data_IF_805548468185
#
_entry.id   IF_805548468185
#
_cell.length_a   1.000
_cell.length_b   1.000
_cell.length_c   1.000
_cell.angle_alpha   90.00
_cell.angle_beta   90.00
_cell.angle_gamma   90.00
#
_symmetry.space_group_name_H-M   'P 1'
#
loop_
_entity.id
_entity.type
_entity.pdbx_description
1 polymer ?
#
# COMPACT_ATOMS: atom_id res chain seq x y z
N UNK A 1 -48.83 -43.15 -58.34
CA UNK A 1 -49.33 -41.35 -57.66
C UNK A 1 -49.23 -42.50 -56.27
N UNK A 2 -47.83 -41.77 -55.71
CA UNK A 2 -48.21 -40.45 -54.98
C UNK A 2 -49.48 -40.39 -53.82
N UNK A 3 -48.47 -40.86 -52.51
CA UNK A 3 -47.64 -39.26 -51.79
C UNK A 3 -47.57 -40.30 -50.24
N UNK A 4 -45.97 -39.60 -49.74
CA UNK A 4 -45.80 -39.41 -48.57
C UNK A 4 -46.43 -39.54 -47.46
N UNK A 5 -46.42 -39.75 -46.54
CA UNK A 5 -46.23 -39.07 -44.87
C UNK A 5 -46.78 -39.97 -43.87
N UNK A 6 -46.06 -40.02 -42.64
CA UNK A 6 -44.80 -39.63 -42.09
C UNK A 6 -44.46 -39.81 -40.53
N UNK A 7 -43.45 -40.45 -40.35
CA UNK A 7 -42.80 -41.06 -38.89
C UNK A 7 -42.17 -39.73 -38.53
N UNK A 8 -42.83 -39.84 -37.34
CA UNK A 8 -42.59 -38.83 -36.30
C UNK A 8 -41.51 -39.68 -35.39
N UNK A 9 -39.68 -38.87 -35.33
CA UNK A 9 -38.60 -39.34 -34.60
C UNK A 9 -38.81 -38.20 -33.32
N UNK A 10 -38.98 -38.60 -32.20
CA UNK A 10 -38.49 -37.41 -31.26
C UNK A 10 -37.25 -36.82 -31.54
N UNK A 11 -37.10 -36.21 -31.12
CA UNK A 11 -35.75 -35.59 -31.13
C UNK A 11 -34.44 -35.54 -30.18
N UNK A 12 -33.15 -36.61 -29.88
CA UNK A 12 -32.08 -35.93 -29.24
C UNK A 12 -31.93 -34.76 -28.48
N UNK A 13 -31.92 -34.90 -26.95
CA UNK A 13 -31.48 -33.92 -26.41
C UNK A 13 -29.97 -33.47 -26.52
N UNK A 14 -29.54 -32.66 -26.76
CA UNK A 14 -28.02 -31.94 -27.51
C UNK A 14 -27.85 -31.30 -25.49
N UNK A 15 -27.15 -32.20 -24.90
CA UNK A 15 -26.24 -31.98 -23.61
C UNK A 15 -25.63 -30.56 -23.90
N UNK A 16 -26.31 -29.06 -23.21
CA UNK A 16 -25.08 -28.35 -23.45
C UNK A 16 -24.01 -28.39 -22.52
N UNK A 17 -22.32 -28.79 -22.86
CA UNK A 17 -21.11 -28.55 -22.31
C UNK A 17 -20.79 -27.44 -21.41
N UNK A 18 -21.13 -27.66 -20.07
CA UNK A 18 -21.29 -26.84 -19.16
C UNK A 18 -19.46 -26.48 -19.16
N UNK A 19 -19.43 -24.70 -19.96
CA UNK A 19 -18.40 -23.96 -19.45
C UNK A 19 -17.54 -24.14 -18.19
N UNK A 20 -17.03 -24.90 -18.00
CA UNK A 20 -16.22 -24.52 -16.68
C UNK A 20 -15.93 -23.04 -16.36
N UNK A 21 -16.20 -22.25 -14.90
CA UNK A 21 -15.94 -20.92 -14.86
C UNK A 21 -14.22 -20.70 -14.76
N UNK A 22 -13.77 -20.11 -15.98
CA UNK A 22 -12.43 -19.40 -15.86
C UNK A 22 -12.61 -18.47 -14.52
N UNK A 23 -12.10 -19.50 -13.72
CA UNK A 23 -11.28 -18.37 -12.62
C UNK A 23 -10.68 -17.11 -12.74
N UNK A 24 -11.25 -16.03 -12.75
CA UNK A 24 -10.65 -14.47 -12.72
C UNK A 24 -9.35 -14.67 -11.60
N UNK A 25 -8.33 -14.97 -12.50
CA UNK A 25 -7.24 -14.95 -11.27
C UNK A 25 -6.66 -13.15 -11.84
N UNK A 26 -7.04 -12.42 -10.78
CA UNK A 26 -7.08 -11.50 -10.69
C UNK A 26 -6.06 -10.95 -10.75
N UNK A 27 -5.51 -10.55 -12.09
CA UNK A 27 -4.39 -10.25 -12.32
C UNK A 27 -3.64 -9.20 -11.27
N UNK A 28 -2.25 -9.35 -10.80
CA UNK A 28 -1.66 -9.25 -9.45
C UNK A 28 -1.02 -8.01 -10.20
N UNK A 29 -1.27 -6.66 -10.41
CA UNK A 29 -0.86 -5.68 -10.75
C UNK A 29 0.58 -5.06 -11.07
N UNK A 30 0.92 -5.20 -9.25
CA UNK A 30 2.53 -5.01 -8.92
C UNK A 30 2.90 -6.32 -8.04
N UNK A 31 3.99 -6.34 -7.56
CA UNK A 31 4.57 -6.95 -6.87
C UNK A 31 5.70 -5.59 -5.89
N UNK A 32 6.29 -6.26 -4.49
CA UNK A 32 6.42 -5.94 -3.70
C UNK A 32 7.69 -6.84 -3.35
N UNK A 33 9.08 -5.34 -3.65
CA UNK A 33 10.45 -5.62 -3.06
C UNK A 33 11.38 -4.23 -2.47
N UNK A 34 11.91 -5.10 -1.93
CA UNK A 34 12.99 -3.53 -1.76
C UNK A 34 13.85 -3.37 -2.75
N UNK A 35 13.97 -1.62 -2.76
CA UNK A 35 14.27 -0.96 -3.51
C UNK A 35 15.43 -1.17 -3.83
N UNK A 36 16.40 -1.15 -4.83
CA UNK A 36 17.97 -1.14 -5.53
C UNK A 36 18.26 0.37 -6.27
N UNK A 37 19.63 0.41 -6.12
CA UNK A 37 20.08 1.80 -6.56
C UNK A 37 19.80 2.36 -8.19
N UNK A 38 19.22 1.37 -9.01
CA UNK A 38 18.38 1.43 -10.46
C UNK A 38 16.98 2.16 -9.84
N UNK A 39 16.69 1.91 -9.15
CA UNK A 39 15.09 2.42 -8.74
C UNK A 39 15.21 3.85 -8.77
N UNK A 40 16.56 4.11 -8.13
CA UNK A 40 16.62 5.93 -7.07
C UNK A 40 16.08 7.13 -8.24
N UNK A 41 16.19 7.02 -9.45
CA UNK A 41 16.01 8.55 -9.91
C UNK A 41 13.94 8.29 -10.39
N UNK A 42 13.17 6.96 -10.20
CA UNK A 42 11.60 6.81 -10.64
C UNK A 42 11.49 7.42 -8.91
N UNK A 43 11.89 6.81 -8.02
CA UNK A 43 11.91 7.37 -6.21
C UNK A 43 11.90 8.73 -6.02
N UNK A 44 13.46 9.01 -6.86
CA UNK A 44 13.32 10.63 -6.22
C UNK A 44 12.19 11.56 -7.19
N UNK A 45 11.96 11.16 -8.03
CA UNK A 45 10.79 11.39 -9.12
C UNK A 45 9.23 11.88 -8.42
N UNK A 46 9.11 10.28 -7.96
CA UNK A 46 7.98 10.03 -6.80
C UNK A 46 7.97 11.17 -5.91
N UNK A 47 8.84 10.97 -5.04
CA UNK A 47 9.03 11.94 -3.97
C UNK A 47 9.05 13.52 -4.46
N UNK A 48 9.24 14.13 -5.04
CA UNK A 48 9.78 15.15 -5.87
C UNK A 48 8.01 15.85 -6.39
N UNK A 49 7.69 14.98 -6.66
CA UNK A 49 5.73 15.26 -7.10
C UNK A 49 4.99 15.40 -6.12
N UNK A 50 5.36 14.21 -4.72
CA UNK A 50 4.72 14.41 -3.67
C UNK A 50 4.90 15.40 -2.97
N UNK A 51 5.86 16.34 -2.66
CA UNK A 51 6.59 17.34 -2.02
C UNK A 51 7.21 16.70 -0.63
N UNK A 52 8.02 15.49 -0.47
CA UNK A 52 8.18 14.55 0.29
C UNK A 52 10.03 14.54 -0.27
N UNK A 53 10.57 14.66 1.00
CA UNK A 53 12.30 14.54 1.42
C UNK A 53 12.50 12.90 0.02
N UNK A 54 13.83 13.20 -0.41
CA UNK A 54 14.34 11.78 -0.69
C UNK A 54 15.69 12.13 -0.13
N UNK A 55 16.21 11.03 -0.13
CA UNK A 55 17.73 10.72 0.45
C UNK A 55 18.68 9.33 -0.05
N UNK A 56 19.30 9.43 -0.51
CA UNK A 56 20.64 8.33 -0.97
C UNK A 56 21.05 7.34 -0.22
N UNK A 57 20.68 8.13 1.17
CA UNK A 57 21.85 7.59 2.57
C UNK A 57 20.72 6.82 3.38
N UNK A 58 19.91 6.12 2.72
CA UNK A 58 19.22 5.63 4.31
C UNK A 58 18.88 4.13 3.63
N UNK A 59 19.46 3.27 3.95
CA UNK A 59 18.63 1.92 4.18
C UNK A 59 17.74 1.33 3.38
N UNK A 60 17.51 1.40 1.99
CA UNK A 60 16.44 1.62 1.36
C UNK A 60 15.15 1.16 1.76
N UNK A 61 14.02 2.11 1.52
CA UNK A 61 12.78 1.30 1.60
C UNK A 61 12.27 0.46 0.53
N UNK A 62 11.18 0.32 0.59
CA UNK A 62 10.37 -0.91 -0.20
C UNK A 62 9.71 0.03 -1.00
N UNK A 63 9.55 -0.93 -2.25
CA UNK A 63 8.55 -0.45 -3.95
C UNK A 63 7.91 -1.31 -3.98
N UNK A 64 6.23 -0.87 -4.70
CA UNK A 64 6.04 -1.53 -5.66
C UNK A 64 6.13 -1.71 -7.12
N UNK A 65 6.17 -2.64 -7.85
CA UNK A 65 6.67 -2.66 -9.06
C UNK A 65 5.31 -3.38 -10.07
N UNK A 66 5.43 -2.31 -11.07
CA UNK A 66 4.42 -3.46 -12.40
C UNK A 66 5.47 -4.27 -13.10
N UNK A 67 4.78 -4.77 -13.91
CA UNK A 67 4.98 -6.18 -14.53
C UNK A 67 6.23 -6.11 -15.32
N UNK A 68 6.67 -4.47 -15.84
CA UNK A 68 8.10 -4.03 -15.92
C UNK A 68 9.42 -3.97 -15.37
N UNK A 69 9.17 -4.39 -14.02
CA UNK A 69 9.93 -4.34 -12.64
C UNK A 69 10.21 -2.67 -12.48
N UNK A 70 9.54 -1.61 -13.04
CA UNK A 70 9.02 -0.59 -12.83
C UNK A 70 8.99 0.02 -11.29
N UNK A 71 9.13 0.93 -10.40
CA UNK A 71 8.60 1.65 -9.45
C UNK A 71 7.33 2.03 -9.43
N UNK A 72 6.47 2.12 -8.83
CA UNK A 72 4.73 2.51 -9.12
C UNK A 72 4.58 3.06 -7.75
N UNK A 73 4.94 2.54 -6.58
CA UNK A 73 5.16 3.45 -5.20
C UNK A 73 6.37 3.11 -4.10
N UNK A 74 6.09 3.68 -3.54
CA UNK A 74 7.68 3.74 -2.21
C UNK A 74 7.20 3.91 -1.24
N UNK A 75 7.65 3.13 -0.61
CA UNK A 75 7.57 3.40 1.24
C UNK A 75 8.93 3.54 1.99
N UNK A 76 8.93 4.11 2.51
CA UNK A 76 10.60 4.13 3.53
C UNK A 76 9.76 4.19 5.03
N UNK A 77 10.46 3.30 5.75
CA UNK A 77 10.48 3.05 7.39
C UNK A 77 11.43 4.11 7.72
N UNK A 78 11.31 4.97 8.30
CA UNK A 78 13.05 5.68 9.75
C UNK A 78 12.99 4.82 11.02
N UNK A 79 13.33 4.25 11.17
CA UNK A 79 13.83 3.64 12.55
C UNK A 79 14.72 4.37 13.47
N UNK A 80 13.69 4.80 14.89
CA UNK A 80 14.01 5.89 15.38
C UNK A 80 14.56 5.07 16.57
N UNK A 81 15.93 5.08 17.33
CA UNK A 81 16.45 4.24 18.46
C UNK A 81 16.13 5.14 19.76
N UNK A 82 15.61 6.44 19.47
CA UNK A 82 14.95 6.88 21.26
C UNK A 82 13.61 7.24 20.62
N UNK A 83 12.82 6.15 20.28
CA UNK A 83 11.45 6.75 20.35
C UNK A 83 10.87 6.57 21.89
N UNK A 84 9.42 7.09 21.68
CA UNK A 84 9.01 6.69 23.23
C UNK A 84 8.67 5.81 23.97
N UNK A 85 8.92 4.67 23.33
CA UNK A 85 8.90 2.91 23.75
C UNK A 85 10.28 3.10 24.24
N UNK A 86 10.31 2.87 25.96
CA UNK A 86 11.40 2.45 26.50
C UNK A 86 11.86 0.61 25.86
N UNK A 87 11.39 0.01 25.61
CA UNK A 87 11.83 -1.45 25.14
C UNK A 87 12.07 -1.69 23.57
N UNK A 88 11.96 -0.62 22.80
CA UNK A 88 12.46 -0.73 21.48
C UNK A 88 12.81 0.55 20.98
N UNK A 89 13.38 0.15 19.46
CA UNK A 89 13.11 1.00 18.11
C UNK A 89 12.33 2.07 17.36
N UNK A 90 11.43 2.28 17.17
CA UNK A 90 9.87 2.92 16.58
C UNK A 90 10.39 3.02 14.93
N UNK A 91 9.44 2.58 14.57
CA UNK A 91 9.61 2.39 13.51
C UNK A 91 8.25 3.54 12.81
N UNK A 92 8.55 4.57 12.02
CA UNK A 92 7.99 5.51 11.31
C UNK A 92 7.61 5.50 9.88
N UNK A 93 6.67 5.65 8.98
CA UNK A 93 6.77 5.97 7.67
C UNK A 93 6.93 7.25 7.29
N UNK A 94 7.87 7.23 6.62
CA UNK A 94 8.56 8.56 6.19
C UNK A 94 8.93 8.23 4.67
N UNK A 95 8.47 8.37 3.56
CA UNK A 95 6.74 8.82 3.12
C UNK A 95 6.85 7.77 2.31
N UNK A 96 5.48 7.34 2.21
CA UNK A 96 4.70 6.37 1.26
C UNK A 96 4.17 7.49 0.16
N UNK A 97 4.16 7.34 -1.05
CA UNK A 97 4.12 7.98 -2.27
C UNK A 97 3.69 7.05 -3.13
N UNK A 98 2.91 7.19 -4.49
CA UNK A 98 1.93 6.53 -4.90
C UNK A 98 1.84 7.19 -6.27
N UNK A 99 2.57 6.40 -7.82
CA UNK A 99 2.28 7.58 -8.86
C UNK A 99 1.21 7.53 -8.99
N UNK A 100 0.30 9.11 -9.27
CA UNK A 100 -0.88 9.97 -9.66
C UNK A 100 -1.89 8.01 -10.62
N UNK A 101 -1.24 8.07 -11.80
CA UNK A 101 -2.07 6.61 -12.52
C UNK A 101 -2.17 5.55 -11.80
N UNK A 102 -1.23 5.27 -10.45
CA UNK A 102 -1.40 3.80 -9.48
C UNK A 102 -2.09 4.25 -8.22
N UNK A 103 -2.57 5.64 -8.36
CA UNK A 103 -3.63 5.66 -6.93
C UNK A 103 -4.61 4.55 -7.07
N UNK A 104 -5.64 4.14 -5.79
CA UNK A 104 -6.61 3.59 -6.11
C UNK A 104 -6.67 2.04 -6.57
N UNK A 105 -5.20 1.52 -6.94
CA UNK A 105 -5.10 0.27 -7.04
C UNK A 105 -4.47 -0.33 -5.72
N UNK A 106 -4.79 0.18 -4.65
CA UNK A 106 -4.45 -0.59 -3.45
C UNK A 106 -3.18 -0.40 -2.95
N UNK A 107 -1.84 0.07 -4.00
CA UNK A 107 -0.51 0.13 -4.05
C UNK A 107 0.15 0.73 -2.34
N UNK A 108 -0.46 1.94 -1.82
CA UNK A 108 0.04 2.13 -0.87
C UNK A 108 -0.35 1.38 0.99
N UNK A 109 -1.61 1.04 0.39
CA UNK A 109 -2.03 0.15 1.40
C UNK A 109 -1.14 -1.31 1.39
N UNK A 110 -0.70 -2.07 0.70
CA UNK A 110 -0.14 -3.17 0.49
C UNK A 110 1.69 -2.91 0.73
N UNK A 111 1.86 -1.88 0.21
CA UNK A 111 3.54 -1.45 0.65
C UNK A 111 2.99 -1.12 2.42
N UNK A 112 2.26 -0.55 3.19
CA UNK A 112 2.33 -0.35 4.64
C UNK A 112 2.13 -1.92 5.10
N UNK A 113 1.30 -2.56 4.19
CA UNK A 113 1.09 -3.90 5.14
C UNK A 113 2.45 -4.77 4.99
N UNK A 114 2.93 -4.70 4.23
CA UNK A 114 4.09 -5.41 3.60
C UNK A 114 5.37 -5.15 4.76
N UNK A 115 5.56 -3.77 4.94
CA UNK A 115 6.04 -3.27 6.26
C UNK A 115 5.59 -3.31 7.55
N UNK A 116 4.53 -3.19 7.57
CA UNK A 116 3.82 -3.79 9.52
C UNK A 116 3.97 -5.20 9.43
N UNK A 117 3.80 -6.73 8.27
CA UNK A 117 4.80 -7.44 8.75
C UNK A 117 6.23 -7.64 9.01
N UNK A 118 7.28 -7.07 8.72
CA UNK A 118 8.28 -6.67 9.57
C UNK A 118 8.10 -6.16 10.43
N UNK A 119 8.04 -5.08 10.75
CA UNK A 119 8.18 -3.91 11.95
C UNK A 119 6.92 -4.23 12.70
N UNK A 120 6.26 -4.92 12.97
CA UNK A 120 5.19 -5.27 13.81
C UNK A 120 4.09 -3.97 14.55
N UNK A 121 4.61 -3.55 14.34
CA UNK A 121 3.73 -1.79 14.61
C UNK A 121 4.80 -0.67 13.71
N UNK A 122 3.87 0.14 13.30
CA UNK A 122 4.29 1.44 12.27
C UNK A 122 3.42 2.58 13.04
N UNK A 123 4.36 3.72 13.26
CA UNK A 123 3.81 5.19 13.88
C UNK A 123 4.02 5.94 12.15
N UNK A 124 3.20 7.13 12.37
CA UNK A 124 3.40 8.22 11.28
C UNK A 124 2.66 9.18 11.95
N UNK A 125 3.10 10.46 11.31
CA UNK A 125 2.20 11.88 11.37
C UNK A 125 1.88 12.41 9.87
N UNK A 126 0.58 12.01 9.50
CA UNK A 126 -0.40 12.93 8.67
C UNK A 126 -0.80 14.17 8.31
N UNK A 127 -0.61 14.46 6.93
CA UNK A 127 -1.67 15.99 6.67
C UNK A 127 -2.85 15.51 6.68
N UNK A 128 -3.85 16.10 6.73
CA UNK A 128 -5.25 16.62 6.44
C UNK A 128 -5.87 15.76 5.42
N UNK A 129 -5.10 15.90 4.42
CA UNK A 129 -5.63 15.08 3.01
C UNK A 129 -5.29 13.54 2.93
N UNK A 130 -4.75 13.57 3.87
CA UNK A 130 -4.09 11.63 3.97
C UNK A 130 -4.71 10.89 4.79
N UNK A 131 -5.37 12.03 5.84
CA UNK A 131 -5.56 11.08 6.79
C UNK A 131 -6.77 9.96 6.48
N UNK A 132 -7.65 10.17 6.00
CA UNK A 132 -8.93 8.94 5.39
C UNK A 132 -8.20 8.35 5.26
N UNK A 133 -7.23 8.14 4.42
CA UNK A 133 -6.40 6.49 3.84
C UNK A 133 -5.88 6.03 5.10
N UNK A 134 -4.88 6.45 5.95
CA UNK A 134 -4.36 5.74 6.95
C UNK A 134 -5.75 4.93 7.87
N UNK A 135 -6.60 6.31 8.31
CA UNK A 135 -8.35 5.52 8.67
C UNK A 135 -8.81 4.27 7.94
N UNK A 136 -8.60 4.14 6.81
CA UNK A 136 -9.47 2.79 6.00
C UNK A 136 -8.09 2.30 6.13
N UNK A 137 -6.78 2.05 5.96
CA UNK A 137 -5.64 1.48 6.10
C UNK A 137 -5.53 0.67 7.53
N UNK A 138 -6.46 1.22 8.50
CA UNK A 138 -6.63 -0.08 9.90
C UNK A 138 -5.63 0.76 11.15
N UNK A 139 -4.59 1.97 10.52
CA UNK A 139 -4.73 3.25 11.70
C UNK A 139 -5.81 3.84 12.27
N UNK A 140 -5.17 3.70 13.88
CA UNK A 140 -5.50 4.31 14.66
C UNK A 140 -4.96 5.68 15.01
N UNK A 141 -5.88 7.18 15.51
CA UNK A 141 -5.01 7.81 15.91
C UNK A 141 -4.40 7.62 17.14
N UNK A 142 -3.10 8.69 17.47
CA UNK A 142 -2.09 8.02 18.11
C UNK A 142 -2.07 9.53 19.19
N UNK A 143 -1.27 9.51 20.29
CA UNK A 143 -1.48 11.06 20.86
C UNK A 143 0.26 11.60 20.43
N UNK A 144 0.46 12.67 20.70
CA UNK A 144 1.72 13.29 20.16
C UNK A 144 2.94 13.09 21.29
N UNK A 145 2.49 12.83 22.32
CA UNK A 145 3.58 12.43 23.55
C UNK A 145 3.95 10.58 23.37
N UNK A 146 3.28 10.26 22.23
CA UNK A 146 3.61 9.05 21.98
C UNK A 146 4.63 9.33 20.55
N UNK A 147 4.96 10.12 20.31
CA UNK A 147 5.57 9.94 18.44
C UNK A 147 7.14 10.91 19.13
N UNK A 148 8.29 10.29 18.58
CA UNK A 148 9.68 10.61 18.85
C UNK A 148 9.90 12.34 18.82
N UNK A 149 10.25 12.82 19.84
CA UNK A 149 10.64 13.95 19.26
C UNK A 149 11.59 14.57 18.21
N UNK A 150 12.10 13.59 17.22
CA UNK A 150 12.51 14.26 16.69
C UNK A 150 11.95 14.22 15.34
N UNK A 151 10.65 13.53 15.47
CA UNK A 151 9.69 13.56 14.30
C UNK A 151 8.21 14.63 14.23
N UNK A 152 8.57 14.54 15.74
CA UNK A 152 7.23 16.39 16.12
C UNK A 152 7.94 17.54 16.19
N UNK A 153 9.05 17.39 16.01
CA UNK A 153 10.34 18.52 15.68
C UNK A 153 10.05 19.11 14.81
N UNK A 154 9.87 18.35 13.71
CA UNK A 154 10.07 18.40 12.43
C UNK A 154 8.63 19.10 11.85
N UNK A 155 7.63 19.03 12.56
CA UNK A 155 6.19 19.13 12.19
C UNK A 155 6.25 20.27 13.02
N UNK A 156 6.99 20.80 14.25
CA UNK A 156 6.88 21.88 14.95
C UNK A 156 7.52 23.32 14.03
N UNK A 157 8.53 22.74 13.65
CA UNK A 157 9.55 23.97 12.30
C UNK A 157 8.34 24.41 11.27
N UNK A 158 7.81 23.21 10.91
CA UNK A 158 7.17 23.17 9.80
C UNK A 158 6.13 24.44 9.26
N UNK A 159 6.52 25.23 7.90
CA UNK A 159 5.97 26.45 8.06
C UNK A 159 4.37 26.32 7.78
N UNK A 160 4.37 24.90 7.11
CA UNK A 160 2.78 24.61 6.51
C UNK A 160 2.00 24.29 7.21
N UNK A 161 2.47 23.92 8.74
CA UNK A 161 1.65 23.25 9.79
C UNK A 161 0.26 23.60 10.18
N UNK A 162 -0.24 24.75 9.93
CA UNK A 162 -1.30 25.32 10.00
C UNK A 162 -2.30 24.84 9.34
N UNK A 163 -2.05 24.91 7.56
CA UNK A 163 -2.89 23.93 6.63
C UNK A 163 -2.94 23.16 6.72
N UNK A 164 -1.50 22.23 6.82
CA UNK A 164 -1.11 20.69 7.23
C UNK A 164 -2.15 19.75 8.35
N UNK A 165 -2.54 20.71 9.31
CA UNK A 165 -3.28 20.06 10.54
C UNK A 165 -2.63 18.73 10.93
N UNK A 166 -1.24 18.76 11.19
CA UNK A 166 -0.82 17.26 11.65
C UNK A 166 -1.22 16.47 12.57
N UNK A 167 -1.73 14.84 12.26
CA UNK A 167 -2.35 14.50 13.25
C UNK A 167 -1.33 13.06 13.29
N UNK A 168 -0.72 12.79 14.45
CA UNK A 168 -0.45 11.35 14.58
C UNK A 168 -1.39 10.15 14.73
N UNK A 169 -0.45 8.92 13.92
CA UNK A 169 -1.15 7.65 13.86
C UNK A 169 -0.23 6.56 14.06
N UNK A 170 -0.94 5.69 14.73
CA UNK A 170 -0.43 3.82 14.48
C UNK A 170 -0.94 2.95 13.76
N UNK A 171 -0.24 1.68 13.85
CA UNK A 171 -0.95 0.47 13.34
C UNK A 171 -0.25 -0.41 13.90
N UNK A 172 -0.83 -1.29 15.01
CA UNK A 172 -0.28 -2.61 15.35
C UNK A 172 -0.43 -4.16 14.29
N UNK A 173 0.82 -5.03 14.00
CA UNK A 173 0.27 -5.97 13.94
C UNK A 173 -1.24 -6.83 15.11
N UNK A 174 -1.95 -6.96 14.96
CA UNK A 174 -3.07 -7.88 15.37
C UNK A 174 -2.82 -9.62 15.02
N UNK A 175 -3.10 -10.99 16.06
CA UNK A 175 -2.94 -11.81 15.46
C UNK A 175 -4.23 -12.34 15.02
N UNK A 176 -5.19 -11.73 14.59
CA UNK A 176 -6.21 -11.45 13.41
C UNK A 176 -6.15 -11.32 12.03
N UNK A 177 -5.29 -10.62 12.31
CA UNK A 177 -4.55 -9.84 10.30
C UNK A 177 -3.37 -11.22 10.21
N UNK A 178 -3.16 -12.60 10.64
CA UNK A 178 -2.37 -13.50 9.86
C UNK A 178 -3.18 -14.22 8.75
N UNK A 179 -4.35 -14.19 9.28
CA UNK A 179 -5.38 -14.91 8.66
C UNK A 179 -6.49 -14.50 7.49
N UNK A 180 -5.45 -13.51 6.28
CA UNK A 180 -6.33 -12.95 5.46
C UNK A 180 -5.49 -12.90 4.42
#
# INVERSE_FOLDING_TARGET
MSVDSQQLQQPTAIQPQGSEPEELQSEVLFNIRPARGSDFPIIQLMCEQAGMPFSEDFQFGTVAVNSDDQPVGFIRILEVTQDVNPQGMGAYVYPVVVFENWRHHGVARALVDYELQRYKALKLVACSPSRGFYHRAGFVTEAWDNIAAIIARDCELCADRSCCEPQPFRKVLTKESELS
#
